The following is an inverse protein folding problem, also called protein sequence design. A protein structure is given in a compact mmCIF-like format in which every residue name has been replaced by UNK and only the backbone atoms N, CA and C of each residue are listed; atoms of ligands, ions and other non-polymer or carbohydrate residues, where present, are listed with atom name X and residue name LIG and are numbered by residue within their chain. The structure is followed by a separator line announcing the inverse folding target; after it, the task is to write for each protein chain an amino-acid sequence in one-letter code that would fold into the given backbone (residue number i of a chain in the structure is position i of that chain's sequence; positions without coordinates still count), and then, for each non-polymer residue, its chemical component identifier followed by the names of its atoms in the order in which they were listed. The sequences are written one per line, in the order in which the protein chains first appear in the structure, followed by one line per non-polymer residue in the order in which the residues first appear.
data_IF_511639424048
#
_entry.id   IF_511639424048
#
_cell.length_a   1.000
_cell.length_b   1.000
_cell.length_c   1.000
_cell.angle_alpha   90.00
_cell.angle_beta   90.00
_cell.angle_gamma   90.00
#
_symmetry.space_group_name_H-M   'P 1'
#
loop_
_entity.id
_entity.type
_entity.pdbx_description
1 polymer ?
#
# COMPACT_ATOMS: atom_id res chain seq x y z
N UNK A 1 -13.23 -28.36 -25.15
CA UNK A 1 -13.54 -27.01 -24.92
C UNK A 1 -12.07 -25.36 -25.19
N UNK A 2 -12.92 -24.81 -26.29
CA UNK A 2 -12.02 -23.70 -26.73
C UNK A 2 -11.93 -22.81 -25.67
N UNK A 3 -11.14 -22.75 -25.16
CA UNK A 3 -10.40 -22.06 -23.38
C UNK A 3 -10.25 -20.65 -23.52
N UNK A 4 -10.04 -20.23 -25.14
CA UNK A 4 -9.86 -18.66 -25.53
C UNK A 4 -11.30 -18.09 -26.25
N UNK A 5 -12.41 -18.26 -25.25
CA UNK A 5 -13.00 -16.61 -25.57
C UNK A 5 -12.84 -15.67 -25.46
N UNK A 6 -13.38 -15.13 -26.66
CA UNK A 6 -13.13 -13.49 -26.74
C UNK A 6 -13.79 -12.88 -25.54
N UNK A 7 -13.32 -11.48 -25.84
CA UNK A 7 -13.70 -10.71 -24.54
C UNK A 7 -13.33 -10.70 -23.11
N UNK A 8 -14.39 -10.15 -22.00
CA UNK A 8 -13.98 -10.51 -20.50
C UNK A 8 -15.00 -11.40 -19.78
N UNK A 9 -14.59 -12.57 -19.69
CA UNK A 9 -14.86 -13.73 -19.33
C UNK A 9 -14.28 -14.24 -17.75
N UNK A 10 -15.17 -14.62 -16.64
CA UNK A 10 -14.87 -15.57 -15.27
C UNK A 10 -14.42 -16.92 -15.85
N UNK A 11 -13.12 -17.53 -15.01
CA UNK A 11 -12.82 -19.18 -14.90
C UNK A 11 -12.50 -19.61 -16.39
N UNK A 12 -11.25 -18.90 -16.82
CA UNK A 12 -10.52 -19.21 -17.45
C UNK A 12 -9.40 -20.47 -17.57
N UNK A 13 -9.28 -20.35 -16.20
CA UNK A 13 -8.48 -21.47 -15.75
C UNK A 13 -9.16 -22.85 -14.77
N UNK A 14 -8.46 -23.68 -13.90
CA UNK A 14 -9.18 -24.60 -13.53
C UNK A 14 -8.78 -24.37 -11.79
N UNK A 15 -9.70 -24.50 -10.90
CA UNK A 15 -9.41 -24.39 -9.45
C UNK A 15 -7.99 -24.48 -9.53
N UNK A 16 -7.37 -25.99 -9.49
CA UNK A 16 -5.60 -26.02 -9.44
C UNK A 16 -4.73 -25.56 -9.91
N UNK A 17 -5.14 -24.62 -11.11
CA UNK A 17 -4.05 -23.38 -11.79
C UNK A 17 -4.62 -21.95 -10.85
N UNK A 18 -5.20 -21.74 -10.44
CA UNK A 18 -5.80 -20.28 -10.07
C UNK A 18 -5.07 -20.57 -8.27
N UNK A 19 -5.21 -22.11 -7.49
CA UNK A 19 -4.46 -21.92 -6.31
C UNK A 19 -3.00 -22.16 -6.75
N UNK A 20 -2.59 -22.54 -7.65
CA UNK A 20 -0.88 -22.30 -7.77
C UNK A 20 -0.59 -21.32 -8.24
N UNK A 21 -1.48 -20.50 -9.05
CA UNK A 21 -1.09 -19.31 -9.46
C UNK A 21 -1.33 -18.09 -8.10
N UNK A 22 -1.61 -18.43 -7.94
CA UNK A 22 -2.16 -17.39 -6.70
C UNK A 22 -1.66 -17.22 -5.39
N UNK A 23 -0.64 -18.69 -5.60
CA UNK A 23 0.46 -19.22 -3.98
C UNK A 23 1.29 -17.49 -3.59
N UNK A 24 1.85 -17.67 -2.05
CA UNK A 24 2.31 -16.82 -1.61
C UNK A 24 4.04 -16.63 -2.40
N UNK A 25 4.25 -15.56 -2.69
CA UNK A 25 5.22 -14.81 -3.72
C UNK A 25 6.73 -15.41 -2.75
N UNK A 26 6.72 -14.68 -1.49
CA UNK A 26 7.39 -15.03 -0.48
C UNK A 26 7.17 -16.27 0.53
N UNK A 27 6.72 -17.50 0.27
CA UNK A 27 6.95 -18.17 1.89
C UNK A 27 7.63 -17.83 2.75
N UNK A 28 7.09 -18.29 3.55
CA UNK A 28 8.04 -17.80 5.31
C UNK A 28 9.64 -18.98 5.30
N UNK A 29 10.12 -18.19 5.49
CA UNK A 29 11.60 -18.55 6.09
C UNK A 29 10.89 -19.67 6.94
N UNK A 30 11.47 -21.40 6.96
CA UNK A 30 11.57 -22.10 8.27
C UNK A 30 12.54 -21.91 9.21
N UNK A 31 12.87 -22.83 10.95
CA UNK A 31 14.03 -22.23 11.35
C UNK A 31 15.40 -22.06 10.95
N UNK A 32 16.04 -22.76 10.06
CA UNK A 32 16.78 -23.55 9.67
C UNK A 32 17.56 -22.20 8.63
N UNK A 33 16.85 -22.19 7.69
CA UNK A 33 16.87 -21.15 6.22
C UNK A 33 16.42 -19.61 7.36
N UNK A 34 15.84 -19.91 8.27
CA UNK A 34 15.96 -18.19 9.41
C UNK A 34 17.02 -18.04 9.82
N UNK A 35 17.82 -18.99 10.53
CA UNK A 35 19.33 -19.16 11.41
C UNK A 35 20.51 -18.47 10.00
N UNK A 36 20.25 -19.59 8.91
CA UNK A 36 21.18 -19.22 7.91
C UNK A 36 21.36 -18.20 6.58
N UNK A 37 20.01 -17.40 6.96
CA UNK A 37 19.96 -15.98 6.30
C UNK A 37 20.39 -15.02 7.28
N UNK A 38 20.03 -15.20 8.56
CA UNK A 38 20.44 -14.30 10.15
C UNK A 38 21.95 -13.80 10.33
N UNK A 39 22.51 -15.64 9.60
CA UNK A 39 24.10 -15.15 10.06
C UNK A 39 25.07 -14.27 8.94
N UNK A 40 24.32 -14.27 7.90
CA UNK A 40 24.89 -13.40 6.99
C UNK A 40 25.02 -11.69 7.52
N UNK A 41 24.19 -11.52 8.43
CA UNK A 41 24.45 -10.20 9.05
C UNK A 41 25.21 -9.70 9.50
N UNK A 42 26.04 -8.97 9.46
CA UNK A 42 27.32 -8.05 9.90
C UNK A 42 27.34 -7.37 11.10
N UNK A 43 25.80 -7.40 11.75
CA UNK A 43 25.53 -6.66 12.99
C UNK A 43 26.28 -4.99 12.83
N UNK A 44 26.10 -4.63 11.62
CA UNK A 44 26.61 -3.18 11.79
C UNK A 44 26.48 -2.02 12.94
N UNK A 45 27.14 -1.29 13.69
CA UNK A 45 26.89 -0.57 14.84
C UNK A 45 25.96 0.72 14.03
N UNK A 46 26.82 1.36 12.70
CA UNK A 46 25.88 2.32 12.24
C UNK A 46 25.25 1.91 11.33
N UNK A 47 24.30 0.84 11.06
CA UNK A 47 24.00 0.44 10.15
C UNK A 47 22.98 1.19 9.42
N UNK A 48 23.30 1.42 7.81
CA UNK A 48 22.62 1.98 7.07
C UNK A 48 20.93 1.84 6.53
N UNK A 49 20.54 0.38 7.24
CA UNK A 49 19.65 -0.10 6.85
C UNK A 49 18.31 -0.12 7.81
N UNK A 50 18.86 0.51 9.08
CA UNK A 50 18.13 1.47 10.21
C UNK A 50 17.82 2.43 9.64
N UNK A 51 18.63 3.32 8.63
CA UNK A 51 18.49 4.90 8.25
C UNK A 51 17.36 4.83 7.41
N UNK A 52 17.41 3.81 6.69
CA UNK A 52 16.93 3.19 5.00
C UNK A 52 15.56 2.75 5.39
N UNK A 53 14.82 2.48 6.62
CA UNK A 53 13.98 2.11 7.25
C UNK A 53 13.41 3.22 7.44
N UNK A 54 11.57 3.69 7.17
CA UNK A 54 11.29 4.31 7.54
C UNK A 54 10.41 4.58 8.83
N UNK A 55 10.09 3.42 9.55
CA UNK A 55 10.08 3.54 10.42
C UNK A 55 11.50 3.75 11.50
N UNK A 56 12.49 3.10 11.60
CA UNK A 56 13.95 2.89 11.77
C UNK A 56 13.87 1.78 13.37
N UNK A 57 13.72 0.99 12.41
CA UNK A 57 13.43 -0.61 13.27
C UNK A 57 15.47 -0.57 13.41
N UNK A 58 15.30 -0.97 14.57
CA UNK A 58 16.60 -1.84 14.97
C UNK A 58 16.43 -3.06 14.23
N UNK A 59 16.94 -2.96 12.97
CA UNK A 59 17.56 -4.23 12.11
C UNK A 59 18.59 -5.19 12.30
N UNK A 60 19.79 -4.99 12.52
CA UNK A 60 20.89 -5.49 13.56
C UNK A 60 20.48 -6.04 14.40
N UNK A 61 19.80 -5.86 15.64
CA UNK A 61 19.11 -6.25 16.69
C UNK A 61 18.13 -7.13 16.49
N UNK A 62 16.88 -6.84 15.83
CA UNK A 62 16.21 -8.44 15.65
C UNK A 62 16.46 -9.51 14.78
N UNK A 63 17.38 -9.43 13.89
CA UNK A 63 17.88 -10.52 12.80
C UNK A 63 18.81 -11.11 13.95
N UNK A 64 20.18 -10.41 14.86
CA UNK A 64 20.55 -11.02 15.55
C UNK A 64 19.91 -11.86 16.79
N UNK A 65 18.87 -11.66 17.49
CA UNK A 65 17.59 -12.21 18.09
C UNK A 65 17.32 -13.49 17.19
N UNK A 66 17.02 -13.20 16.25
CA UNK A 66 17.12 -14.37 15.21
C UNK A 66 17.75 -15.48 15.25
N UNK A 67 19.21 -15.12 14.88
CA UNK A 67 20.14 -15.94 15.28
C UNK A 67 20.86 -16.55 16.46
N UNK A 68 20.10 -15.78 17.57
CA UNK A 68 20.18 -16.23 19.07
C UNK A 68 19.07 -17.27 19.08
N UNK A 69 18.02 -17.46 18.08
CA UNK A 69 17.55 -18.68 19.07
C UNK A 69 15.46 -17.84 19.61
N UNK A 70 15.70 -16.65 19.69
CA UNK A 70 14.92 -15.22 20.21
C UNK A 70 14.24 -14.74 19.18
N UNK A 71 13.08 -15.67 17.82
CA UNK A 71 11.87 -14.99 17.42
C UNK A 71 10.61 -14.22 17.51
N UNK A 72 10.49 -14.70 19.08
CA UNK A 72 9.79 -13.58 20.03
C UNK A 72 10.39 -11.91 20.17
N UNK A 73 11.54 -12.34 20.69
CA UNK A 73 12.13 -10.87 21.18
C UNK A 73 12.29 -10.00 20.15
N UNK A 74 12.91 -11.26 18.75
CA UNK A 74 12.66 -9.92 17.67
C UNK A 74 11.50 -9.55 16.97
N UNK A 75 10.15 -10.23 17.15
CA UNK A 75 9.13 -9.61 16.77
C UNK A 75 8.62 -8.59 17.50
N UNK A 76 9.34 -8.32 18.77
CA UNK A 76 8.99 -7.26 20.06
C UNK A 76 9.70 -6.26 19.30
N UNK A 77 10.81 -6.53 19.15
CA UNK A 77 12.17 -5.49 18.67
C UNK A 77 11.11 -4.63 17.08
N UNK A 78 10.53 -5.18 16.20
CA UNK A 78 10.25 -4.97 14.97
C UNK A 78 8.79 -4.21 15.50
N UNK A 79 7.71 -4.81 16.19
CA UNK A 79 6.43 -3.99 16.33
C UNK A 79 6.96 -3.05 17.68
N UNK A 80 8.13 -2.62 18.03
CA UNK A 80 8.13 -1.42 19.23
C UNK A 80 8.04 -0.12 18.04
N UNK A 81 8.49 -0.56 16.60
CA UNK A 81 8.80 1.11 15.75
C UNK A 81 7.57 0.53 14.55
N UNK A 82 7.35 -0.29 14.55
CA UNK A 82 6.27 -0.75 13.21
C UNK A 82 5.13 -1.99 13.96
N UNK A 83 4.07 -1.70 14.52
CA UNK A 83 3.10 -2.05 14.36
C UNK A 83 2.40 -2.96 13.36
N UNK A 84 2.68 -2.35 12.20
CA UNK A 84 2.11 -3.28 11.04
C UNK A 84 3.29 -4.08 10.34
N UNK A 85 4.43 -4.51 11.18
CA UNK A 85 5.58 -5.55 10.67
C UNK A 85 5.23 -6.28 9.97
N UNK A 86 4.40 -7.40 10.17
CA UNK A 86 4.38 -8.30 8.98
C UNK A 86 3.80 -7.80 7.60
N UNK A 87 2.60 -6.76 7.40
CA UNK A 87 2.42 -6.65 6.11
C UNK A 87 3.69 -5.96 5.56
N UNK A 88 4.26 -5.00 6.41
CA UNK A 88 6.11 -4.23 5.79
C UNK A 88 6.61 -5.22 5.59
N UNK A 89 6.59 -6.77 6.39
CA UNK A 89 7.64 -7.68 5.44
C UNK A 89 7.15 -7.96 3.98
N UNK A 90 5.76 -8.03 3.94
CA UNK A 90 5.32 -8.44 2.65
C UNK A 90 5.69 -7.93 1.26
N UNK A 91 5.23 -6.43 1.93
CA UNK A 91 4.90 -5.35 0.93
C UNK A 91 6.06 -4.04 0.47
N UNK A 92 6.89 -4.41 1.17
CA UNK A 92 8.01 -3.12 1.77
C UNK A 92 9.20 -3.56 0.31
N UNK A 93 8.94 -2.53 -0.66
CA UNK A 93 10.35 -2.74 -1.28
C UNK A 93 11.60 -2.55 -1.22
N UNK A 94 11.94 -3.64 -0.33
CA UNK A 94 12.84 -3.36 0.28
C UNK A 94 14.57 -3.62 -0.43
N UNK A 95 14.16 -3.87 -1.53
CA UNK A 95 15.50 -3.79 -2.71
C UNK A 95 15.46 -2.49 -2.93
N UNK A 96 14.58 -1.28 -2.70
CA UNK A 96 14.95 0.53 -2.63
C UNK A 96 14.92 0.52 -1.61
N UNK A 97 14.32 0.15 -0.32
CA UNK A 97 15.11 0.52 1.16
C UNK A 97 16.11 -0.10 1.76
N UNK A 98 16.02 -0.93 2.91
CA UNK A 98 16.45 -1.33 3.87
C UNK A 98 17.79 -2.28 3.09
N UNK A 99 17.84 -3.39 1.89
CA UNK A 99 18.33 -4.12 1.43
C UNK A 99 18.97 -3.56 0.56
N UNK A 100 18.88 -2.64 -0.32
CA UNK A 100 19.45 -1.89 -1.04
C UNK A 100 20.70 -1.16 -0.57
N UNK A 101 20.30 -0.34 0.83
CA UNK A 101 21.83 -0.26 1.56
C UNK A 101 22.35 -0.70 2.27
N UNK A 102 22.24 -2.11 2.34
CA UNK A 102 22.80 -3.26 3.31
C UNK A 102 24.34 -3.47 2.81
N UNK A 103 25.35 -3.62 3.70
CA UNK A 103 26.65 -3.81 3.22
C UNK A 103 26.58 -4.40 2.69
N UNK A 104 25.84 -5.93 2.81
CA UNK A 104 26.29 -7.32 1.90
C UNK A 104 25.88 -7.08 0.41
N UNK A 105 25.03 -5.83 0.46
CA UNK A 105 24.40 -5.50 -1.24
C UNK A 105 25.54 -5.19 -2.02
N UNK A 106 26.45 -3.94 -1.40
CA UNK A 106 27.42 -2.80 -1.73
C UNK A 106 28.84 -4.35 -1.69
N UNK A 107 28.57 -5.17 -0.87
CA UNK A 107 30.13 -6.24 -1.09
C UNK A 107 29.98 -7.07 -1.56
N UNK A 108 28.87 -7.67 -2.15
CA UNK A 108 28.57 -9.08 -2.68
C UNK A 108 27.38 -9.51 -3.87
N UNK A 109 26.76 -7.56 -4.28
CA UNK A 109 25.48 -8.00 -5.18
C UNK A 109 24.20 -8.79 -4.58
N UNK A 110 24.27 -9.02 -2.70
CA UNK A 110 23.44 -9.91 -2.29
C UNK A 110 22.91 -9.87 -1.30
N UNK A 111 22.01 -9.04 -0.99
CA UNK A 111 21.72 -8.62 0.47
C UNK A 111 21.61 -9.01 1.32
N UNK A 112 21.79 -9.02 2.62
CA UNK A 112 20.46 -10.05 3.74
C UNK A 112 19.28 -9.71 3.39
N UNK A 113 18.42 -10.52 3.49
CA UNK A 113 17.38 -11.31 2.79
C UNK A 113 15.95 -10.51 4.37
N UNK A 114 16.15 -9.12 4.55
CA UNK A 114 15.54 -8.28 5.84
C UNK A 114 14.42 -8.46 5.89
N UNK A 115 13.36 -8.38 4.74
CA UNK A 115 12.37 -7.90 4.87
C UNK A 115 11.40 -9.73 4.62
N UNK A 116 12.31 -11.00 4.07
CA UNK A 116 11.72 -12.11 4.80
C UNK A 116 12.37 -12.41 6.20
N UNK A 117 13.17 -12.33 7.01
CA UNK A 117 13.16 -12.51 8.01
C UNK A 117 12.33 -11.76 9.40
N UNK A 118 11.86 -10.36 9.15
CA UNK A 118 11.18 -9.50 9.41
C UNK A 118 9.94 -10.43 9.30
N UNK A 119 9.52 -10.66 8.36
CA UNK A 119 8.08 -11.71 8.13
C UNK A 119 8.45 -13.52 8.94
N UNK A 120 9.20 -13.89 9.48
CA UNK A 120 9.51 -14.91 9.88
C UNK A 120 9.25 -15.02 11.18
N UNK A 121 9.90 -13.69 11.91
CA UNK A 121 9.53 -13.00 13.29
C UNK A 121 8.17 -12.82 13.47
N UNK A 122 7.96 -11.62 12.81
CA UNK A 122 6.81 -11.13 13.11
C UNK A 122 5.31 -12.14 12.79
N UNK A 123 5.18 -13.01 12.06
CA UNK A 123 4.85 -14.42 11.45
C UNK A 123 4.27 -15.13 12.95
N UNK A 124 5.69 -15.92 13.48
CA UNK A 124 5.61 -16.34 14.81
C UNK A 124 4.72 -15.87 15.75
N UNK A 125 5.19 -14.33 15.86
CA UNK A 125 4.56 -14.36 16.65
C UNK A 125 3.10 -14.01 17.09
N UNK A 126 2.91 -13.76 15.79
CA UNK A 126 0.86 -13.80 15.37
C UNK A 126 0.54 -14.41 15.67
N UNK A 127 0.95 -15.67 15.21
CA UNK A 127 0.51 -17.68 15.28
C UNK A 127 0.38 -17.89 16.89
N UNK A 128 1.21 -17.76 17.50
CA UNK A 128 1.14 -17.66 18.86
C UNK A 128 0.37 -16.91 19.87
N UNK A 129 0.07 -15.95 19.21
CA UNK A 129 -0.67 -14.63 19.99
C UNK A 129 -0.48 -14.21 20.88
N UNK A 130 0.84 -13.44 20.74
CA UNK A 130 1.38 -12.91 21.29
C UNK A 130 1.76 -11.29 21.64
N UNK A 131 0.75 -10.75 22.27
CA UNK A 131 0.51 -9.20 22.90
C UNK A 131 1.55 -8.93 23.47
N UNK A 132 2.21 -7.92 22.64
CA UNK A 132 3.44 -7.39 23.57
C UNK A 132 3.35 -6.06 24.08
N UNK A 133 1.90 -5.77 24.52
CA UNK A 133 1.72 -4.28 24.48
C UNK A 133 0.20 -4.33 25.62
N UNK A 134 0.18 -3.47 26.21
CA UNK A 134 -1.48 -3.19 26.96
C UNK A 134 -1.67 -1.80 26.86
N UNK A 135 -2.43 -1.50 27.36
CA UNK A 135 -3.39 -0.21 27.38
C UNK A 135 -2.93 0.48 28.50
N UNK A 136 -2.96 1.64 28.69
CA UNK A 136 -1.91 2.54 29.97
C UNK A 136 -3.94 3.05 30.60
N UNK A 137 -3.69 3.43 31.96
CA UNK A 137 -5.18 4.17 32.66
C UNK A 137 -5.46 4.73 31.25
N UNK A 138 -7.23 5.03 31.56
CA UNK A 138 -7.91 5.86 30.36
C UNK A 138 -7.38 7.37 30.89
N UNK A 139 -7.49 7.49 30.50
CA UNK A 139 -6.71 9.34 30.12
C UNK A 139 -7.90 10.29 30.19
N UNK A 140 -9.14 9.63 29.90
CA UNK A 140 -10.47 10.15 29.50
C UNK A 140 -10.53 11.14 28.22
N UNK A 141 -9.45 10.93 27.95
CA UNK A 141 -9.43 11.97 26.42
C UNK A 141 -9.72 10.43 25.09
N UNK A 142 -10.51 11.03 23.96
CA UNK A 142 -11.07 10.67 23.20
C UNK A 142 -10.58 11.00 21.51
N UNK A 143 -10.00 10.05 20.96
CA UNK A 143 -9.26 11.01 19.64
C UNK A 143 -10.28 10.21 18.47
N UNK A 144 -10.71 11.05 17.09
CA UNK A 144 -11.39 10.50 16.26
C UNK A 144 -9.85 9.94 14.85
N UNK A 145 -10.14 8.87 14.23
CA UNK A 145 -9.19 8.20 13.34
C UNK A 145 -9.99 8.59 11.99
N UNK A 146 -9.47 8.94 10.89
CA UNK A 146 -10.41 9.67 9.89
C UNK A 146 -9.27 8.13 8.89
N UNK A 147 -9.75 7.38 8.34
CA UNK A 147 -9.39 6.23 8.00
C UNK A 147 -8.79 5.03 8.64
N UNK A 148 -9.09 3.77 8.20
CA UNK A 148 -8.01 2.65 8.65
C UNK A 148 -7.53 2.15 8.14
N UNK A 149 -6.70 2.44 6.94
CA UNK A 149 -5.23 2.04 6.38
C UNK A 149 -4.16 2.47 7.40
N UNK A 150 -2.81 1.56 7.06
CA UNK A 150 -1.97 1.87 7.75
C UNK A 150 -1.52 2.68 8.53
N UNK A 151 -1.51 4.21 8.37
CA UNK A 151 -1.43 5.45 9.19
C UNK A 151 -2.53 5.53 10.40
N UNK A 152 -3.60 5.33 10.20
CA UNK A 152 -4.58 5.22 10.82
C UNK A 152 -4.55 3.97 12.19
N UNK A 153 -4.26 2.85 11.38
CA UNK A 153 -3.98 1.38 12.82
C UNK A 153 -2.98 2.17 13.29
N UNK A 154 -1.77 2.51 12.85
CA UNK A 154 -0.32 2.42 13.79
C UNK A 154 -0.71 3.64 14.77
N UNK A 155 -1.52 4.80 14.39
CA UNK A 155 -2.06 5.81 15.45
C UNK A 155 -2.62 5.58 16.33
N UNK A 156 -4.12 4.30 16.19
CA UNK A 156 -4.80 3.80 16.93
C UNK A 156 -4.59 3.03 18.31
N UNK A 157 -3.22 2.50 17.72
CA UNK A 157 -2.79 1.53 18.70
C UNK A 157 -1.91 2.24 19.85
N UNK A 158 -0.93 3.51 19.08
CA UNK A 158 -0.25 4.17 19.68
C UNK A 158 -1.03 4.60 20.53
N UNK A 159 -2.12 5.37 20.29
CA UNK A 159 -2.96 6.30 21.28
C UNK A 159 -3.23 5.43 22.41
N UNK A 160 -3.77 4.21 21.88
CA UNK A 160 -4.47 3.29 22.84
C UNK A 160 -3.59 2.56 23.98
N UNK A 161 -2.59 2.60 23.11
CA UNK A 161 -1.35 2.56 24.20
C UNK A 161 -1.21 3.36 25.79
N UNK A 162 -1.45 5.01 24.58
CA UNK A 162 -1.32 5.40 26.17
C UNK A 162 -2.69 5.86 26.65
N UNK A 163 -3.52 5.37 26.81
CA UNK A 163 -4.58 5.26 27.42
C UNK A 163 -6.02 5.65 26.95
N UNK A 164 -5.58 6.44 25.80
CA UNK A 164 -6.73 7.47 25.16
C UNK A 164 -7.61 6.25 24.22
N UNK A 165 -8.94 6.69 24.28
CA UNK A 165 -10.16 5.82 23.42
C UNK A 165 -9.88 6.50 22.14
N UNK A 166 -10.56 5.58 21.21
CA UNK A 166 -9.82 6.17 19.98
C UNK A 166 -11.24 5.43 19.15
N UNK A 167 -12.19 6.34 18.10
CA UNK A 167 -13.08 6.02 17.36
C UNK A 167 -12.23 6.14 15.46
N UNK A 168 -12.21 5.37 15.12
CA UNK A 168 -11.87 5.00 13.60
C UNK A 168 -12.79 4.79 13.04
N UNK A 169 -12.88 5.81 11.90
CA UNK A 169 -14.10 6.07 11.00
C UNK A 169 -13.80 5.60 9.32
N UNK A 170 -14.06 4.33 9.08
CA UNK A 170 -13.40 3.83 7.63
C UNK A 170 -14.94 3.70 6.67
N UNK A 171 -14.11 4.16 5.72
CA UNK A 171 -15.19 4.92 4.67
C UNK A 171 -15.41 3.24 3.50
N UNK A 172 -14.77 1.98 3.94
CA UNK A 172 -14.89 0.98 3.14
C UNK A 172 -15.84 -0.42 4.15
N UNK A 173 -16.16 -1.41 4.41
CA UNK A 173 -16.65 -2.43 4.61
C UNK A 173 -15.60 -2.87 5.48
N UNK A 174 -13.87 -2.91 5.32
CA UNK A 174 -13.43 -3.57 5.91
C UNK A 174 -11.79 -2.44 6.36
N UNK A 175 -11.33 -2.60 7.42
CA UNK A 175 -10.21 -1.95 7.48
C UNK A 175 -9.12 -2.35 7.28
N UNK A 176 -7.95 -1.32 7.26
CA UNK A 176 -7.03 -2.35 6.28
C UNK A 176 -6.21 -1.79 4.92
N UNK A 177 -6.99 -0.39 4.86
CA UNK A 177 -6.93 0.90 3.33
C UNK A 177 -6.47 -0.32 2.67
N UNK A 178 -5.03 0.16 1.90
CA UNK A 178 -4.51 -1.11 0.57
C UNK A 178 -4.07 -1.80 0.46
N UNK A 179 -3.79 -2.09 2.20
CA UNK A 179 -3.00 -3.82 2.71
C UNK A 179 -4.27 -4.54 2.62
N UNK A 180 -5.86 -4.01 2.86
CA UNK A 180 -6.59 -4.74 2.43
C UNK A 180 -7.17 -5.11 1.18
N UNK A 181 -6.94 -3.67 0.07
CA UNK A 181 -7.62 -3.73 -0.90
C UNK A 181 -6.96 -3.29 -2.53
N UNK A 182 -5.77 -2.21 -2.02
CA UNK A 182 -4.80 -2.67 -3.21
C UNK A 182 -3.21 -2.94 -3.24
N UNK A 183 -3.20 -4.00 -2.74
CA UNK A 183 -1.92 -4.79 -2.36
C UNK A 183 -2.30 -6.20 -3.32
N UNK A 184 -1.43 -7.24 -4.19
CA UNK A 184 -1.64 -8.07 -4.88
C UNK A 184 -1.82 -9.19 -4.24
N UNK A 185 -3.12 -10.55 -4.23
CA UNK A 185 -3.29 -10.69 -3.73
C UNK A 185 -2.00 -12.01 -3.34
N UNK A 186 -1.42 -12.39 -4.26
CA UNK A 186 -0.04 -13.36 -4.35
C UNK A 186 1.28 -12.61 -3.24
N UNK A 187 1.24 -10.89 -3.35
CA UNK A 187 1.77 -10.53 -1.83
C UNK A 187 1.25 -10.81 -0.40
N UNK A 188 0.06 -10.69 -0.36
CA UNK A 188 -0.37 -10.89 1.10
C UNK A 188 -1.55 -11.99 1.68
N UNK A 189 -1.00 -13.57 1.23
CA UNK A 189 -2.25 -14.63 1.19
C UNK A 189 -2.68 -14.65 2.42
N UNK A 190 -3.97 -15.67 2.30
CA UNK A 190 -4.33 -16.10 3.81
C UNK A 190 -5.29 -15.24 5.01
N UNK A 191 -6.10 -13.48 3.97
CA UNK A 191 -6.20 -12.93 5.00
C UNK A 191 -5.59 -12.28 5.63
N UNK A 192 -4.05 -11.88 5.73
CA UNK A 192 -2.86 -11.67 6.73
C UNK A 192 -3.73 -10.12 6.47
N UNK A 193 -3.83 -9.20 6.25
CA UNK A 193 -4.21 -8.11 5.91
C UNK A 193 -5.07 -7.91 7.30
N UNK A 194 -6.59 -8.85 7.47
CA UNK A 194 -7.21 -8.84 8.26
C UNK A 194 -7.12 -9.48 10.12
N UNK A 195 -5.86 -10.01 9.81
CA UNK A 195 -5.46 -10.79 10.77
C UNK A 195 -4.36 -9.81 11.85
N UNK A 196 -3.55 -8.61 11.16
CA UNK A 196 -2.70 -7.67 11.43
C UNK A 196 -3.69 -6.43 12.09
N UNK A 197 -4.46 -6.28 11.45
CA UNK A 197 -6.07 -5.19 12.00
C UNK A 197 -6.20 -5.88 12.97
N UNK A 198 -6.50 -7.28 13.40
CA UNK A 198 -7.16 -7.65 14.68
C UNK A 198 -6.03 -7.91 15.60
N UNK A 199 -5.39 -7.90 14.99
CA UNK A 199 -4.05 -8.09 16.28
C UNK A 199 -3.51 -6.68 17.00
N UNK A 200 -3.76 -5.70 15.79
CA UNK A 200 -3.62 -4.26 16.82
C UNK A 200 -4.42 -3.73 17.38
N UNK A 201 -5.83 -4.57 16.97
CA UNK A 201 -7.24 -3.68 17.85
C UNK A 201 -7.20 -4.65 18.84
N UNK A 202 -6.68 -5.33 19.05
CA UNK A 202 -6.51 -6.40 20.09
C UNK A 202 -6.26 -5.85 21.52
N UNK A 203 -5.47 -4.82 21.54
CA UNK A 203 -5.37 -3.74 22.44
C UNK A 203 -6.17 -3.34 23.55
N UNK A 204 -7.51 -3.21 22.69
CA UNK A 204 -8.83 -2.77 23.53
C UNK A 204 -9.02 -0.85 23.26
N UNK A 205 -9.73 -0.63 23.67
CA UNK A 205 -9.93 0.86 23.69
C UNK A 205 -9.99 1.90 22.12
N UNK A 206 -10.04 1.16 21.04
CA UNK A 206 -9.95 1.27 19.62
C UNK A 206 -11.77 0.63 19.30
N UNK A 207 -12.57 1.48 18.26
CA UNK A 207 -13.93 1.48 18.27
C UNK A 207 -13.59 1.40 16.79
N UNK A 208 -14.13 0.76 15.61
CA UNK A 208 -14.17 1.17 14.63
C UNK A 208 -15.57 0.95 13.90
N UNK A 209 -15.83 1.98 12.79
CA UNK A 209 -17.07 1.96 12.61
C UNK A 209 -16.90 2.30 11.11
N UNK A 210 -17.27 1.10 10.38
CA UNK A 210 -17.00 1.09 9.10
C UNK A 210 -18.10 1.50 8.21
N UNK A 211 -18.25 1.87 6.69
CA UNK A 211 -19.03 2.55 5.60
C UNK A 211 -19.35 4.08 5.91
N UNK A 212 -18.57 4.15 6.72
CA UNK A 212 -18.56 6.17 6.90
C UNK A 212 -17.35 6.50 7.08
N UNK A 213 -18.39 7.52 5.49
CA UNK A 213 -17.32 8.96 4.97
C UNK A 213 -17.37 10.19 5.50
N UNK A 214 -16.08 10.61 5.21
CA UNK A 214 -15.81 12.04 5.55
C UNK A 214 -16.79 13.04 4.60
N UNK A 215 -17.12 14.02 4.76
CA UNK A 215 -18.01 14.43 3.49
C UNK A 215 -19.37 14.01 3.13
N UNK A 216 -19.71 13.23 3.79
CA UNK A 216 -20.57 12.44 3.01
C UNK A 216 -21.83 11.72 4.85
N UNK A 217 -21.34 11.60 5.33
CA UNK A 217 -22.05 11.33 6.77
C UNK A 217 -21.50 11.85 7.90
N UNK A 218 -20.57 12.59 7.74
CA UNK A 218 -20.15 13.63 8.88
C UNK A 218 -18.95 14.80 8.19
N UNK A 219 -19.08 15.62 9.14
CA UNK A 219 -17.60 16.74 8.59
C UNK A 219 -16.57 17.48 9.71
N UNK A 220 -15.69 17.34 8.93
CA UNK A 220 -14.08 17.62 9.66
C UNK A 220 -15.15 19.02 11.42
N UNK A 221 -15.84 20.01 11.25
CA UNK A 221 -15.98 20.69 12.42
C UNK A 221 -16.85 19.54 13.00
N UNK A 222 -17.87 18.88 12.94
CA UNK A 222 -18.29 17.59 13.65
C UNK A 222 -17.20 17.26 14.32
N UNK A 223 -16.52 16.55 13.69
CA UNK A 223 -15.42 15.96 14.59
C UNK A 223 -14.41 16.80 15.52
N UNK A 224 -13.71 17.82 14.72
CA UNK A 224 -13.29 18.91 15.61
C UNK A 224 -14.20 19.65 17.55
N UNK A 225 -15.65 19.32 16.46
CA UNK A 225 -16.47 19.83 18.09
C UNK A 225 -16.54 18.46 19.34
N UNK A 226 -16.68 17.23 18.83
CA UNK A 226 -16.78 16.13 19.37
C UNK A 226 -15.78 15.31 19.99
N UNK A 227 -14.67 15.50 19.48
CA UNK A 227 -13.36 14.60 20.12
C UNK A 227 -12.35 15.80 20.61
N UNK A 228 -11.38 15.22 21.47
CA UNK A 228 -9.82 16.05 21.59
C UNK A 228 -9.14 16.69 20.54
N UNK A 229 -9.03 15.03 20.14
CA UNK A 229 -7.95 15.47 18.86
C UNK A 229 -8.59 14.59 17.40
N UNK A 230 -8.25 14.91 16.57
CA UNK A 230 -8.80 13.99 15.18
C UNK A 230 -6.86 13.84 13.96
N UNK A 231 -7.34 12.77 14.03
CA UNK A 231 -6.03 12.42 12.98
C UNK A 231 -6.91 12.05 11.02
N UNK A 232 -6.15 12.75 10.09
CA UNK A 232 -6.37 12.25 9.29
C UNK A 232 -5.57 11.30 8.60
N UNK A 233 -6.04 9.88 8.29
CA UNK A 233 -5.25 8.82 7.92
C UNK A 233 -5.92 8.76 6.20
N UNK A 234 -6.60 9.61 5.54
CA UNK A 234 -7.41 9.20 4.30
C UNK A 234 -7.52 8.54 3.46
N UNK A 235 -5.46 8.18 3.16
CA UNK A 235 -4.76 8.03 1.88
C UNK A 235 -5.09 8.54 0.41
N UNK A 236 -5.06 8.16 -0.76
CA UNK A 236 -5.67 8.69 -1.70
C UNK A 236 -6.93 7.60 -2.36
N UNK A 237 -8.03 8.33 -2.25
CA UNK A 237 -9.37 7.63 -2.91
C UNK A 237 -9.85 8.03 -4.27
N UNK A 238 -9.22 8.96 -4.68
CA UNK A 238 -9.59 9.53 -6.09
C UNK A 238 -8.61 8.69 -7.24
N UNK A 239 -9.28 8.72 -8.25
CA UNK A 239 -7.87 7.60 -9.44
C UNK A 239 -8.01 8.94 -10.69
N UNK A 240 -6.99 9.20 -11.47
CA UNK A 240 -6.75 10.13 -12.60
C UNK A 240 -7.29 9.79 -14.08
N UNK A 241 -8.30 10.24 -14.58
CA UNK A 241 -8.68 10.31 -15.75
C UNK A 241 -7.74 10.28 -16.77
N UNK A 242 -7.77 9.80 -18.19
CA UNK A 242 -6.90 9.73 -18.99
C UNK A 242 -7.21 11.06 -19.91
N UNK A 243 -8.83 11.59 -19.55
CA UNK A 243 -8.91 12.65 -20.80
C UNK A 243 -8.81 12.42 -21.72
N UNK A 244 -8.93 11.11 -22.40
CA UNK A 244 -9.06 10.70 -23.94
C UNK A 244 -10.41 9.81 -24.61
N UNK A 245 -10.52 9.86 -25.50
CA UNK A 245 -11.38 9.31 -26.41
C UNK A 245 -12.11 7.99 -26.09
N UNK A 246 -12.78 7.34 -25.82
CA UNK A 246 -13.20 5.84 -25.21
C UNK A 246 -13.05 5.36 -23.89
N UNK A 247 -12.64 6.22 -22.98
CA UNK A 247 -12.36 6.09 -21.60
C UNK A 247 -13.24 5.44 -20.81
N UNK A 248 -14.59 5.91 -21.86
CA UNK A 248 -15.79 5.25 -21.13
C UNK A 248 -16.70 4.02 -21.79
N UNK A 249 -15.94 3.50 -22.45
CA UNK A 249 -16.08 2.33 -23.46
C UNK A 249 -16.30 0.80 -22.06
N UNK A 250 -17.24 0.12 -22.15
CA UNK A 250 -17.44 -1.82 -21.31
C UNK A 250 -16.16 -2.35 -21.67
N UNK A 251 -15.03 -2.56 -21.05
CA UNK A 251 -13.71 -3.06 -20.05
C UNK A 251 -12.45 -2.31 -20.23
N UNK A 252 -13.17 -0.43 -19.93
CA UNK A 252 -11.85 0.52 -19.44
C UNK A 252 -12.29 0.26 -17.37
N UNK A 253 -11.43 -0.05 -17.36
CA UNK A 253 -11.48 0.19 -15.45
C UNK A 253 -10.14 0.79 -14.71
N UNK A 254 -10.21 1.12 -13.47
CA UNK A 254 -9.26 1.39 -13.00
C UNK A 254 -8.37 0.14 -11.79
N UNK A 255 -6.79 0.17 -12.51
CA UNK A 255 -6.58 -0.83 -12.37
C UNK A 255 -6.72 -1.23 -10.43
N UNK A 256 -7.02 0.03 -9.59
CA UNK A 256 -6.96 -0.17 -8.24
C UNK A 256 -8.55 -0.73 -7.74
N UNK A 257 -9.54 -0.81 -8.36
CA UNK A 257 -10.54 -1.13 -8.52
C UNK A 257 -10.54 -2.76 -8.53
N UNK A 258 -10.19 -3.09 -9.81
CA UNK A 258 -9.42 -4.45 -10.26
C UNK A 258 -9.01 -5.48 -9.29
N UNK A 259 -7.57 -4.12 -8.59
CA UNK A 259 -6.93 -5.43 -7.81
C UNK A 259 -8.29 -5.81 -6.24
N UNK A 260 -8.79 -4.61 -6.04
CA UNK A 260 -9.41 -4.29 -4.39
C UNK A 260 -10.91 -5.71 -5.08
N UNK A 261 -11.65 -5.85 -6.31
CA UNK A 261 -12.20 -7.03 -6.48
C UNK A 261 -11.89 -7.92 -6.52
N UNK A 262 -10.48 -8.59 -7.03
CA UNK A 262 -9.62 -9.79 -6.89
C UNK A 262 -9.54 -9.98 -5.20
N UNK A 263 -9.08 -8.73 -4.88
CA UNK A 263 -8.87 -9.47 -3.01
C UNK A 263 -9.90 -10.11 -2.54
N UNK A 264 -11.03 -9.12 -2.90
CA UNK A 264 -12.47 -9.49 -1.70
C UNK A 264 -13.06 -10.72 -2.68
N UNK A 265 -13.01 -11.20 -3.43
CA UNK A 265 -13.47 -12.33 -4.21
C UNK A 265 -13.06 -13.60 -3.65
N UNK A 266 -14.18 -14.12 -2.61
CA UNK A 266 -13.92 -15.65 -1.98
C UNK A 266 -13.14 -16.54 -2.78
N UNK A 267 -13.57 -16.65 -4.59
CA UNK A 267 -13.57 -17.27 -5.79
C UNK A 267 -12.70 -16.51 -6.60
N UNK A 268 -11.41 -16.66 -6.68
CA UNK A 268 -11.01 -15.87 -7.97
C UNK A 268 -11.54 -16.31 -9.26
N UNK A 269 -11.89 -17.73 -9.83
CA UNK A 269 -12.73 -17.92 -10.44
C UNK A 269 -13.42 -17.06 -11.15
N UNK A 270 -14.17 -16.23 -10.13
CA UNK A 270 -15.64 -15.49 -10.49
C UNK A 270 -14.93 -14.36 -11.47
N UNK A 271 -13.79 -14.02 -10.89
CA UNK A 271 -13.54 -12.66 -11.02
C UNK A 271 -13.14 -12.89 -12.98
N UNK A 272 -13.71 -11.46 -13.55
CA UNK A 272 -13.85 -12.07 -14.82
C UNK A 272 -12.45 -11.25 -15.44
N UNK A 273 -11.99 -11.49 -16.65
CA UNK A 273 -10.78 -10.94 -17.23
C UNK A 273 -10.17 -11.15 -18.59
N UNK A 274 -10.32 -9.83 -19.43
CA UNK A 274 -10.00 -10.07 -20.94
C UNK A 274 -8.82 -10.64 -20.93
N UNK A 275 -9.02 -11.40 -22.40
CA UNK A 275 -8.22 -12.20 -23.12
C UNK A 275 -6.91 -11.61 -23.76
N UNK A 276 -6.67 -10.49 -23.99
CA UNK A 276 -6.06 -9.68 -24.29
C UNK A 276 -6.04 -8.30 -23.07
N UNK A 277 -5.36 -7.99 -22.38
CA UNK A 277 -5.13 -7.22 -20.97
C UNK A 277 -3.74 -6.12 -21.55
N UNK A 278 -4.60 -4.63 -21.43
CA UNK A 278 -3.29 -3.51 -21.55
C UNK A 278 -3.96 -2.45 -20.39
N UNK A 279 -2.63 -2.58 -19.62
CA UNK A 279 -2.34 -1.64 -18.49
C UNK A 279 -1.53 -0.39 -19.06
N UNK A 280 -2.27 0.46 -18.42
CA UNK A 280 -1.64 2.30 -18.87
C UNK A 280 -0.60 1.99 -17.54
N UNK A 281 0.14 2.54 -17.39
CA UNK A 281 1.16 3.39 -15.88
C UNK A 281 2.53 2.46 -15.99
N UNK A 282 3.05 2.68 -15.02
CA UNK A 282 4.45 2.76 -14.38
C UNK A 282 4.75 2.74 -13.06
N UNK A 283 4.29 2.03 -12.00
CA UNK A 283 3.98 2.09 -10.76
C UNK A 283 3.94 0.56 -10.55
N UNK A 284 4.06 0.26 -9.00
CA UNK A 284 4.04 -0.66 -8.52
C UNK A 284 2.41 -1.57 -8.98
N UNK A 285 1.82 -0.78 -8.73
CA UNK A 285 -0.36 -0.53 -9.26
C UNK A 285 -0.39 -1.21 -10.74
N UNK A 286 0.39 -0.77 -11.23
CA UNK A 286 0.54 -1.64 -12.75
C UNK A 286 1.37 -2.57 -13.00
N UNK A 287 1.97 -3.10 -12.33
CA UNK A 287 3.02 -4.16 -12.23
C UNK A 287 2.15 -5.64 -11.41
N UNK A 288 1.15 -5.18 -10.18
CA UNK A 288 0.17 -5.81 -9.37
C UNK A 288 -1.26 -6.23 -10.57
N UNK A 289 -1.34 -5.37 -11.18
CA UNK A 289 -2.32 -5.48 -11.70
C UNK A 289 -2.08 -6.44 -13.26
N UNK A 290 -1.09 -6.17 -13.81
CA UNK A 290 -0.70 -6.83 -15.30
C UNK A 290 -0.40 -8.47 -14.92
N UNK A 291 0.39 -8.70 -13.41
CA UNK A 291 0.63 -9.96 -13.06
C UNK A 291 -0.31 -10.64 -12.63
N UNK A 292 -1.48 -9.93 -11.88
CA UNK A 292 -2.78 -10.76 -11.26
C UNK A 292 -3.79 -10.89 -12.84
N UNK A 293 -3.86 -9.98 -13.74
CA UNK A 293 -4.05 -10.59 -14.82
C UNK A 293 -4.19 -12.04 -15.84
N UNK A 294 -2.66 -11.71 -15.33
CA UNK A 294 -1.94 -13.10 -16.41
C UNK A 294 -2.30 -13.95 -15.29
N UNK A 295 -2.18 -14.58 -13.71
CA UNK A 295 -2.39 -15.10 -13.02
C UNK A 295 -4.44 -15.83 -13.16
N UNK A 296 -5.00 -14.68 -13.85
CA UNK A 296 -6.20 -15.12 -14.11
C UNK A 296 -6.52 -15.95 -15.00
N UNK A 297 -5.40 -15.75 -16.09
CA UNK A 297 -5.51 -16.27 -17.52
C UNK A 297 -5.77 -15.39 -18.72
N UNK A 298 -5.34 -14.20 -18.64
CA UNK A 298 -4.99 -13.40 -19.42
C UNK A 298 -4.11 -14.17 -20.52
N UNK A 299 -4.36 -14.34 -22.13
CA UNK A 299 -3.56 -14.76 -22.28
C UNK A 299 -2.14 -13.58 -23.18
N UNK A 300 -2.93 -12.57 -23.55
CA UNK A 300 -1.63 -11.28 -23.47
C UNK A 300 -1.83 -10.17 -22.70
N UNK A 301 -1.33 -9.63 -22.12
CA UNK A 301 -0.52 -8.50 -20.81
C UNK A 301 0.44 -7.78 -21.47
N UNK A 302 0.15 -6.19 -21.66
CA UNK A 302 0.59 -5.28 -22.69
C UNK A 302 0.96 -4.24 -21.17
N UNK A 303 1.74 -3.86 -20.60
CA UNK A 303 1.85 -2.92 -19.59
C UNK A 303 2.61 -1.29 -21.02
N UNK A 304 1.93 -0.42 -20.78
CA UNK A 304 2.21 0.67 -21.91
C UNK A 304 2.66 1.60 -21.43
N UNK A 305 3.85 1.90 -21.22
CA UNK A 305 4.63 2.86 -20.48
C UNK A 305 5.14 4.22 -21.33
N UNK A 306 4.82 5.57 -21.13
CA UNK A 306 5.29 7.07 -21.75
C UNK A 306 6.63 7.53 -21.72
N UNK A 307 7.32 6.74 -20.77
CA UNK A 307 8.73 6.96 -20.67
C UNK A 307 9.60 5.80 -20.93
N UNK A 308 11.12 5.82 -20.48
CA UNK A 308 11.98 4.47 -20.55
C UNK A 308 11.72 3.97 -19.59
N UNK A 309 12.44 2.65 -19.32
CA UNK A 309 12.64 1.66 -18.37
C UNK A 309 13.03 2.30 -17.17
N UNK A 310 13.97 2.88 -17.27
CA UNK A 310 14.32 3.81 -16.28
C UNK A 310 13.84 4.58 -15.36
N UNK A 311 12.77 5.40 -16.16
CA UNK A 311 11.59 6.18 -15.56
C UNK A 311 10.78 5.60 -14.36
N UNK A 312 10.55 4.12 -14.69
CA UNK A 312 9.30 3.68 -13.85
C UNK A 312 9.61 3.42 -12.56
N UNK A 313 8.39 4.10 -12.01
CA UNK A 313 8.40 4.23 -10.05
C UNK A 313 8.38 2.46 -9.72
N UNK A 314 7.58 1.51 -10.49
CA UNK A 314 8.59 0.19 -10.41
C UNK A 314 10.00 -0.45 -10.73
N UNK A 315 10.36 -0.90 -9.65
CA UNK A 315 11.77 -1.07 -9.33
C UNK A 315 11.87 -2.10 -10.30
N UNK A 316 13.23 -2.10 -10.65
CA UNK A 316 14.04 -3.35 -11.61
C UNK A 316 13.29 -4.81 -11.09
N UNK A 317 13.49 -5.26 -10.34
CA UNK A 317 12.80 -6.48 -9.53
C UNK A 317 11.49 -6.32 -9.92
N UNK A 318 10.25 -5.52 -9.07
CA UNK A 318 9.35 -5.77 -9.93
C UNK A 318 9.35 -5.80 -11.59
N UNK A 319 9.78 -4.68 -12.08
CA UNK A 319 9.73 -4.98 -13.61
C UNK A 319 9.74 -6.42 -14.21
N UNK A 320 10.83 -6.72 -13.55
CA UNK A 320 11.71 -8.47 -13.97
C UNK A 320 11.22 -9.63 -13.52
N UNK A 321 10.12 -9.21 -12.04
CA UNK A 321 8.63 -9.76 -11.72
C UNK A 321 7.54 -10.41 -12.94
N UNK A 322 7.26 -9.11 -13.46
CA UNK A 322 6.15 -8.65 -14.61
C UNK A 322 6.50 -9.47 -15.53
N UNK A 323 7.82 -9.55 -16.17
CA UNK A 323 8.47 -9.60 -17.20
C UNK A 323 8.31 -11.66 -17.34
N UNK A 324 9.43 -12.44 -16.44
CA UNK A 324 9.07 -13.18 -15.37
C UNK A 324 7.59 -14.31 -15.48
N UNK A 325 6.51 -13.44 -15.24
CA UNK A 325 5.16 -14.22 -15.25
C UNK A 325 4.81 -14.00 -16.86
N UNK A 326 5.21 -13.11 -17.74
CA UNK A 326 4.91 -13.59 -19.23
C UNK A 326 4.24 -12.24 -19.32
N UNK A 327 4.37 -10.92 -18.64
CA UNK A 327 4.00 -9.81 -19.21
C UNK A 327 5.04 -8.99 -19.78
N UNK A 328 4.37 -8.71 -20.78
CA UNK A 328 5.30 -7.57 -21.79
C UNK A 328 5.02 -5.94 -21.69
N UNK A 329 6.22 -5.68 -21.23
CA UNK A 329 6.00 -3.84 -20.82
C UNK A 329 6.77 -2.63 -22.11
N UNK A 330 5.92 -2.55 -22.49
CA UNK A 330 6.41 -1.49 -23.75
C UNK A 330 6.71 -0.33 -22.98
N UNK A 331 7.72 0.80 -23.53
CA UNK A 331 8.03 1.82 -23.22
C UNK A 331 8.04 2.54 -24.38
N UNK A 332 8.06 3.74 -24.17
CA UNK A 332 7.41 5.13 -24.86
C UNK A 332 6.33 4.94 -25.71
N UNK A 333 5.46 4.81 -24.88
CA UNK A 333 3.81 4.95 -25.57
C UNK A 333 3.04 5.30 -24.55
N UNK A 334 2.43 6.28 -25.44
CA UNK A 334 1.15 7.57 -24.55
C UNK A 334 -0.12 7.17 -24.95
N UNK A 335 -0.94 6.61 -24.16
CA UNK A 335 -2.20 6.43 -24.61
C UNK A 335 -2.77 7.69 -25.52
N UNK A 336 -3.23 7.58 -26.72
CA UNK A 336 -4.01 8.48 -27.37
C UNK A 336 -5.72 8.48 -27.66
N UNK A 337 -6.47 7.12 -27.77
CA UNK A 337 -7.36 7.64 -28.38
C UNK A 337 -8.19 5.29 -28.03
N UNK A 338 -8.83 5.08 -27.11
CA UNK A 338 -9.52 3.62 -26.82
C UNK A 338 -10.19 3.54 -28.16
N UNK A 339 -10.21 2.26 -28.71
CA UNK A 339 -11.03 2.19 -29.85
C UNK A 339 -11.76 0.91 -29.20
N UNK A 340 -13.14 1.10 -29.92
CA UNK A 340 -14.19 0.77 -29.48
C UNK A 340 -15.08 0.02 -30.51
N UNK A 341 -15.40 -1.09 -30.21
CA UNK A 341 -16.59 -2.16 -31.07
C UNK A 341 -17.24 -2.38 -30.26
N UNK A 342 -18.94 -2.26 -30.37
CA UNK A 342 -20.12 -2.23 -30.08
C UNK A 342 -20.39 -1.82 -28.96
N UNK A 343 -19.90 -0.86 -28.29
CA UNK A 343 -19.90 -0.10 -26.86
C UNK A 343 -18.72 -0.93 -25.95
N UNK A 344 -17.90 -1.73 -26.55
CA UNK A 344 -16.86 -2.30 -25.64
C UNK A 344 -15.64 -1.91 -26.13
N UNK A 345 -14.76 -2.23 -25.52
CA UNK A 345 -12.89 -2.36 -26.01
C UNK A 345 -12.08 -2.90 -26.86
N UNK A 346 -12.24 -2.84 -27.88
CA UNK A 346 -11.53 -3.41 -29.18
C UNK A 346 -9.92 -3.32 -29.08
N UNK A 347 -9.31 -2.16 -28.45
CA UNK A 347 -8.04 -1.82 -28.23
C UNK A 347 -7.50 -0.48 -28.20
N UNK A 348 -6.35 -0.03 -28.28
CA UNK A 348 -6.16 0.98 -27.73
C UNK A 348 -4.70 1.77 -28.80
N UNK A 349 -5.31 2.88 -29.48
CA UNK A 349 -4.48 3.62 -30.15
C UNK A 349 -3.09 4.24 -29.42
N UNK A 350 -1.81 4.01 -29.43
CA UNK A 350 -0.62 5.00 -28.68
C UNK A 350 0.09 5.50 -29.55
N UNK A 351 0.56 6.48 -29.21
CA UNK A 351 1.34 7.31 -30.11
C UNK A 351 3.00 7.27 -29.02
N UNK A 352 4.41 7.25 -30.06
CA UNK A 352 5.69 6.66 -29.74
C UNK A 352 5.88 8.15 -28.74
N UNK A 353 6.60 8.14 -27.74
CA UNK A 353 6.98 9.18 -27.30
C UNK A 353 8.51 9.54 -27.03
N UNK A 354 8.91 10.34 -27.32
CA UNK A 354 10.39 10.52 -27.02
C UNK A 354 11.01 12.12 -25.95
N UNK A 355 12.29 12.11 -25.21
CA UNK A 355 12.85 13.18 -24.80
C UNK A 355 13.28 14.27 -25.73
N UNK A 356 12.93 15.00 -25.65
CA UNK A 356 13.17 16.60 -26.44
C UNK A 356 13.80 17.45 -25.46
N UNK A 357 14.85 18.01 -25.61
CA UNK A 357 14.94 19.17 -24.39
C UNK A 357 14.70 19.23 -23.22
N UNK A 358 14.68 17.47 -22.53
CA UNK A 358 14.11 17.26 -21.25
C UNK A 358 12.39 17.26 -20.75
N UNK A 359 12.38 17.17 -21.81
CA UNK A 359 10.41 17.21 -21.90
C UNK A 359 9.98 15.40 -22.97
N UNK A 360 9.13 15.14 -22.31
CA UNK A 360 8.39 14.44 -22.79
C UNK A 360 7.95 14.78 -24.10
N UNK A 361 7.83 14.46 -24.96
CA UNK A 361 6.55 14.42 -26.33
C UNK A 361 6.43 13.47 -27.42
N UNK A 362 4.99 13.65 -27.85
CA UNK A 362 5.06 13.01 -29.11
C UNK A 362 5.56 12.71 -29.92
N UNK A 363 6.37 12.03 -30.73
CA UNK A 363 6.92 11.76 -32.03
C UNK A 363 5.64 11.75 -33.68
N UNK A 364 4.19 12.15 -32.88
CA UNK A 364 3.30 11.99 -34.28
C UNK A 364 3.13 10.62 -34.73
N UNK A 365 4.19 9.36 -34.33
CA UNK A 365 3.96 7.96 -34.89
C UNK A 365 2.93 7.45 -34.29
N UNK A 366 2.17 6.36 -34.19
CA UNK A 366 0.98 5.82 -33.69
C UNK A 366 1.08 4.57 -34.05
N UNK A 367 0.60 3.73 -33.42
CA UNK A 367 0.45 1.93 -33.35
C UNK A 367 -1.02 1.61 -32.65
N UNK A 368 -1.72 0.58 -33.02
CA UNK A 368 -2.74 0.11 -32.31
C UNK A 368 -2.38 -1.35 -31.84
N UNK A 369 -3.12 -1.38 -30.01
CA UNK A 369 -2.42 -2.92 -29.79
C UNK A 369 -3.96 -3.53 -29.45
N UNK A 370 -4.67 -4.15 -29.80
CA UNK A 370 -5.57 -5.05 -29.69
C UNK A 370 -6.03 -5.49 -28.58
N UNK A 371 -7.10 -4.76 -27.80
CA UNK A 371 -6.97 -5.08 -26.21
C UNK A 371 -8.62 -5.30 -26.28
N UNK A 372 -9.03 -6.41 -25.36
CA UNK A 372 -10.41 -6.89 -24.70
C UNK A 372 -10.94 -5.81 -23.28
N UNK A 373 -9.32 -5.31 -22.71
CA UNK A 373 -10.04 -4.78 -21.38
C UNK A 373 -8.58 -3.65 -21.25
N UNK A 374 -9.16 -2.80 -20.52
CA UNK A 374 -7.86 -1.75 -20.41
C UNK A 374 -7.73 -1.32 -19.07
N UNK A 375 -6.90 -1.45 -18.35
CA UNK A 375 -6.93 -1.05 -16.90
C UNK A 375 -6.22 0.51 -16.67
N UNK A 376 -6.55 1.36 -15.90
CA UNK A 376 -5.74 2.49 -15.71
C UNK A 376 -5.31 2.49 -14.55
N UNK A 377 -3.75 2.44 -14.56
CA UNK A 377 -3.19 2.42 -13.47
C UNK A 377 -1.67 3.97 -13.33
N UNK A 378 -2.67 5.34 -13.59
CA UNK A 378 -1.41 6.58 -13.89
C UNK A 378 -1.94 7.18 -12.86
N UNK A 379 -2.02 6.75 -11.63
CA UNK A 379 -1.76 7.44 -10.31
C UNK A 379 -3.46 7.91 -9.70
N UNK A 380 -3.19 7.51 -8.40
CA UNK A 380 -4.18 8.10 -7.51
C UNK A 380 -4.20 9.37 -6.78
N UNK A 381 -5.45 9.87 -6.54
CA UNK A 381 -5.19 11.35 -6.12
C UNK A 381 -6.13 11.80 -4.63
N UNK A 382 -5.99 12.66 -4.16
CA UNK A 382 -6.57 13.25 -2.90
C UNK A 382 -7.93 13.74 -2.76
N UNK A 383 -8.93 13.26 -2.49
CA UNK A 383 -9.88 13.73 -2.28
C UNK A 383 -10.78 14.60 -1.11
N UNK A 384 -10.34 15.96 -1.26
CA UNK A 384 -10.41 16.91 -0.54
C UNK A 384 -12.14 17.66 0.48
N UNK A 385 -13.13 15.80 -0.08
CA UNK A 385 -14.09 16.46 0.11
C UNK A 385 -14.41 16.74 2.05
N UNK A 386 -15.25 17.33 2.04
CA UNK A 386 -15.62 17.17 4.21
C UNK A 386 -14.06 18.34 4.54
N UNK A 387 -13.17 18.68 3.88
CA UNK A 387 -12.32 19.31 4.87
C UNK A 387 -12.13 20.72 5.38
N UNK A 388 -13.59 21.27 5.29
CA UNK A 388 -13.36 22.94 5.12
C UNK A 388 -12.44 23.42 4.68
N UNK A 389 -11.83 24.42 5.84
CA UNK A 389 -10.86 25.47 5.54
C UNK A 389 -9.33 24.83 5.80
N UNK A 390 -9.71 23.92 5.80
CA UNK A 390 -7.65 22.46 5.86
C UNK A 390 -6.61 23.28 4.81
N UNK A 391 -5.46 23.41 4.95
CA UNK A 391 -4.59 24.21 3.79
C UNK A 391 -4.34 22.98 3.35
N UNK A 392 -4.37 22.94 1.77
CA UNK A 392 -3.92 21.42 1.18
C UNK A 392 -3.00 22.02 -0.08
N UNK A 393 -1.97 21.89 0.03
CA UNK A 393 -0.83 22.52 -1.21
C UNK A 393 -0.48 21.26 -2.08
N UNK A 394 -0.05 21.26 -3.26
CA UNK A 394 0.45 20.42 -4.23
C UNK A 394 -1.06 19.20 -4.48
N UNK A 395 -2.21 19.45 -4.16
CA UNK A 395 -3.05 18.19 -4.22
C UNK A 395 -2.94 17.57 -2.56
N UNK A 396 -2.17 17.80 -1.43
CA UNK A 396 -1.85 16.92 -0.53
C UNK A 396 -2.51 17.54 0.83
N UNK A 397 -2.85 16.77 1.89
CA UNK A 397 -2.61 17.93 3.37
C UNK A 397 -1.59 18.77 3.50
N UNK A 398 -1.20 19.81 3.87
CA UNK A 398 -0.32 20.42 4.14
C UNK A 398 0.15 19.95 6.24
N UNK A 399 1.41 19.54 6.39
CA UNK A 399 1.55 19.40 7.81
C UNK A 399 3.08 19.65 8.22
N UNK A 400 3.27 19.16 9.22
CA UNK A 400 4.51 19.92 10.18
C UNK A 400 5.19 18.43 9.74
N UNK A 401 6.58 18.47 10.40
CA UNK A 401 6.84 16.76 10.18
C UNK A 401 6.64 16.24 11.37
N UNK A 402 5.84 16.60 12.81
CA UNK A 402 4.77 15.68 13.61
C UNK A 402 3.56 15.99 13.51
N UNK A 403 3.05 15.96 11.81
CA UNK A 403 1.88 15.85 11.42
C UNK A 403 0.58 16.75 11.46
N UNK A 404 1.22 17.58 12.25
CA UNK A 404 0.20 18.62 12.78
C UNK A 404 -0.27 19.50 11.31
N UNK A 405 -1.40 19.87 11.68
CA UNK A 405 -2.01 20.57 10.06
C UNK A 405 -2.35 21.46 10.35
N UNK A 406 -2.70 22.87 9.35
CA UNK A 406 -3.00 24.46 9.70
C UNK A 406 -4.05 24.60 10.63
N UNK A 407 -5.19 24.02 11.19
CA UNK A 407 -6.31 23.46 12.07
C UNK A 407 -5.84 22.87 13.07
N UNK A 408 -6.30 24.09 14.48
CA UNK A 408 -5.74 23.16 15.56
C UNK A 408 -6.48 22.10 15.49
N UNK A 409 -5.87 21.09 16.70
CA UNK A 409 -6.69 20.02 17.13
C UNK A 409 -6.83 18.58 15.86
N UNK A 410 -6.10 19.19 14.93
CA UNK A 410 -6.27 17.98 13.70
C UNK A 410 -4.52 18.01 13.07
N UNK A 411 -4.43 16.64 12.68
CA UNK A 411 -2.99 15.94 12.19
C UNK A 411 -3.77 15.62 10.93
N UNK A 412 -2.72 14.96 10.25
CA UNK A 412 -2.99 14.18 9.49
C UNK A 412 -1.35 13.26 8.85
N UNK A 413 -1.36 12.27 8.20
CA UNK A 413 -0.58 11.20 7.97
C UNK A 413 -1.31 10.04 6.93
N UNK A 414 0.11 9.82 6.21
CA UNK A 414 -0.06 8.59 5.19
C UNK A 414 -0.35 9.16 4.00
N UNK A 415 -0.47 8.79 3.25
CA UNK A 415 -0.87 8.98 1.75
C UNK A 415 -1.37 10.23 1.17
N UNK A 416 -2.38 10.72 2.20
CA UNK A 416 -2.72 11.92 2.29
C UNK A 416 -1.89 13.40 2.07
N UNK A 417 -0.96 13.36 2.42
CA UNK A 417 0.31 14.38 3.08
C UNK A 417 1.45 13.79 2.41
N UNK A 418 2.12 15.13 2.21
CA UNK A 418 3.14 15.53 0.75
C UNK A 418 4.79 15.15 1.57
N UNK A 419 4.94 14.68 2.88
CA UNK A 419 6.17 14.43 3.29
C UNK A 419 6.69 13.23 2.99
N UNK A 420 6.47 12.45 2.69
CA UNK A 420 7.61 10.76 2.55
C UNK A 420 6.66 9.90 1.07
N UNK A 421 7.62 9.24 0.62
CA UNK A 421 6.80 8.24 -0.10
C UNK A 421 5.12 7.80 -0.16
N UNK A 422 4.83 7.61 -0.79
CA UNK A 422 3.52 6.95 -0.51
C UNK A 422 3.92 4.99 -0.62
N UNK A 423 3.98 4.69 0.66
CA UNK A 423 4.61 3.23 1.14
C UNK A 423 4.04 3.12 2.50
N UNK A 424 3.25 2.13 2.69
CA UNK A 424 2.84 0.71 4.04
C UNK A 424 4.01 1.63 5.42
N UNK A 425 5.04 1.70 4.94
CA UNK A 425 6.01 1.70 5.67
C UNK A 425 6.08 2.73 6.62
N UNK A 426 6.11 3.95 5.63
CA UNK A 426 6.06 5.56 5.75
C UNK A 426 4.98 5.92 6.14
N UNK A 427 3.67 5.69 5.96
CA UNK A 427 2.64 5.72 6.72
C UNK A 427 2.42 5.14 8.02
N UNK A 428 2.58 4.16 8.36
CA UNK A 428 2.75 3.70 9.58
C UNK A 428 4.07 4.22 10.30
N UNK A 429 4.96 4.68 10.46
CA UNK A 429 5.88 5.78 10.53
C UNK A 429 5.14 7.36 11.33
N UNK A 430 4.46 7.99 9.81
CA UNK A 430 3.60 9.07 9.98
C UNK A 430 2.71 8.77 11.28
N UNK A 431 1.64 7.88 11.47
CA UNK A 431 0.65 7.60 12.10
C UNK A 431 1.17 7.24 13.71
N UNK A 432 2.45 6.69 13.92
CA UNK A 432 3.15 6.45 15.61
C UNK A 432 3.53 7.56 15.59
N UNK A 433 4.58 8.87 15.13
CA UNK A 433 4.79 10.31 14.98
C UNK A 433 4.08 10.66 15.20
N UNK A 434 2.67 11.36 14.59
CA UNK A 434 1.51 12.07 15.01
C UNK A 434 0.71 11.53 16.25
N UNK A 435 0.44 10.01 16.61
CA UNK A 435 -0.04 9.65 17.90
C UNK A 435 1.11 10.26 19.13
N UNK A 436 2.23 10.03 18.49
CA UNK A 436 2.85 10.94 19.57
C UNK A 436 3.08 12.53 20.02
N UNK A 437 2.83 12.92 18.78
CA UNK A 437 2.76 14.08 18.92
C UNK A 437 1.06 14.58 19.87
N UNK A 438 0.08 14.02 19.17
CA UNK A 438 -1.46 14.00 19.92
C UNK A 438 -0.94 13.63 21.20
N UNK A 439 -0.69 12.82 21.66
CA UNK A 439 -0.24 12.38 23.35
C UNK A 439 -0.04 13.56 23.96
N UNK A 440 1.25 14.13 23.61
CA UNK A 440 1.89 15.04 24.08
C UNK A 440 0.75 16.18 24.44
N UNK A 441 0.05 16.84 23.19
CA UNK A 441 -0.78 18.11 23.37
C UNK A 441 -1.50 17.42 24.06
N UNK A 442 -2.62 16.22 24.12
CA UNK A 442 -3.50 16.03 25.57
C UNK A 442 -3.32 15.88 26.87
N UNK A 443 -1.84 15.49 26.93
CA UNK A 443 -1.25 15.23 28.17
C UNK A 443 -1.01 16.74 28.91
N UNK A 444 -0.48 17.38 28.18
CA UNK A 444 -0.50 19.26 28.60
C UNK A 444 -1.62 19.71 29.20
N UNK A 445 -3.03 18.94 28.78
CA UNK A 445 -3.60 19.74 28.83
C UNK A 445 -4.30 21.07 28.50
N UNK A 446 -3.82 21.16 27.05
CA UNK A 446 -3.95 22.22 26.25
C UNK A 446 -5.28 21.65 25.64
N UNK A 447 -6.16 22.00 25.97
CA UNK A 447 -7.60 22.38 24.56
C UNK A 447 -7.02 23.26 23.94
N UNK A 448 -6.67 22.70 22.55
CA UNK A 448 -6.05 23.35 21.41
C UNK A 448 -6.97 24.68 21.24
N UNK A 449 -7.23 26.03 22.13
CA UNK A 449 -7.88 27.08 21.82
C UNK A 449 -8.41 27.42 20.81
N UNK A 450 -9.85 26.84 20.19
CA UNK A 450 -10.59 27.58 18.76
C UNK A 450 -10.20 28.96 18.43
N UNK A 451 -9.29 29.04 17.35
CA UNK A 451 -9.10 30.56 17.26
C UNK A 451 -10.30 31.22 16.66
N UNK A 452 -11.32 31.61 17.31
CA UNK A 452 -12.38 32.12 16.30
C UNK A 452 -11.87 33.49 16.04
N UNK A 453 -11.33 33.80 14.85
CA UNK A 453 -11.14 35.28 13.92
C UNK A 453 -12.37 35.05 13.40
#
# INVERSE_FOLDING_TARGET
MDRLGNGIEAGRLTPAEYDMNFADLHPRLDSHEALVASDRCYFCYDAPCMTACPTSIDIPLFIRQISTGNPIGSAKTIFDQNILGGMCARVCPTETLCEQVCVRNTAEDRPVEIGRLQRYATDIAMEQGRQFYSREASTGKTVAIVGAGPAGLAAAHRLAMHGHSVVMLEAREKAGGLNEYGIATYKAVDDFAQREVDYVTAIGGIETRNGVALGRDFSLSDLTANYDAVFLAMGLAGVNGLGIEGEELEGVEDAVDFIAALRQAADKATVPIGRRVVVLGGGMTAIDAAIQAKLLGAEEVTICYRRGKENMNASAYEQDLATANGVIIRHWLAPKAILGKDGKVAGIEVEYTAMRDGKLVGTGETGVIAADQIMKAIGQSFLASGLGALQIERGKISTDMEGRTSMEGVWAGGDCIGLREDLTVSAVAQGRDAAESINRVLAAGARPAIAVA
#
